data_IF_574100334033
#
_entry.id   IF_574100334033
#
_cell.length_a   1.000
_cell.length_b   1.000
_cell.length_c   1.000
_cell.angle_alpha   90.00
_cell.angle_beta   90.00
_cell.angle_gamma   90.00
#
_symmetry.space_group_name_H-M   'P 1'
#
loop_
_entity.id
_entity.type
_entity.pdbx_description
1 polymer ?
#
# COMPACT_ATOMS: atom_id res chain seq x y z
N UNK A 1 28.27 -5.72 -4.13
CA UNK A 1 27.26 -5.63 -4.89
C UNK A 1 26.70 -6.71 -5.20
N UNK A 2 27.90 -7.70 -5.41
CA UNK A 2 27.72 -9.16 -6.27
C UNK A 2 26.90 -10.15 -5.01
N UNK A 3 27.52 -9.97 -3.93
CA UNK A 3 26.83 -11.32 -3.04
C UNK A 3 25.46 -10.65 -2.51
N UNK A 4 25.19 -9.48 -2.56
CA UNK A 4 23.95 -8.91 -2.05
C UNK A 4 22.87 -8.87 -2.96
N UNK A 5 23.14 -9.10 -4.03
CA UNK A 5 21.60 -9.31 -5.11
C UNK A 5 20.43 -10.26 -4.82
N UNK A 6 20.76 -11.12 -4.15
CA UNK A 6 19.74 -11.98 -3.66
C UNK A 6 18.87 -11.26 -2.84
N UNK A 7 19.14 -10.24 -1.65
CA UNK A 7 18.48 -9.79 -0.59
C UNK A 7 18.12 -8.63 -1.02
N UNK A 8 18.70 -8.19 -2.20
CA UNK A 8 17.79 -6.80 -2.83
C UNK A 8 16.74 -7.50 -3.74
N UNK A 9 16.33 -8.47 -4.32
CA UNK A 9 15.49 -9.00 -5.09
C UNK A 9 14.83 -9.23 -4.14
N UNK A 10 14.94 -10.05 -2.97
CA UNK A 10 13.79 -10.79 -2.04
C UNK A 10 13.39 -9.90 -0.95
N UNK A 11 14.11 -8.19 -1.04
CA UNK A 11 13.68 -7.35 -0.42
C UNK A 11 12.49 -6.64 -1.58
N UNK A 12 12.72 -6.11 -3.38
CA UNK A 12 12.10 -5.59 -3.83
C UNK A 12 10.34 -6.30 -4.06
N UNK A 13 10.85 -7.74 -3.93
CA UNK A 13 9.62 -8.93 -4.48
C UNK A 13 8.77 -8.65 -3.14
N UNK A 14 9.27 -8.86 -1.93
CA UNK A 14 8.73 -8.27 -0.44
C UNK A 14 7.95 -7.16 -0.32
N UNK A 15 7.81 -6.18 -0.83
CA UNK A 15 8.21 -4.59 -0.49
C UNK A 15 6.84 -4.47 -1.88
N UNK A 16 7.12 -4.87 -3.08
CA UNK A 16 6.06 -5.12 -3.90
C UNK A 16 4.56 -5.61 -3.38
N UNK A 17 5.31 -7.00 -2.82
CA UNK A 17 3.60 -7.78 -2.55
C UNK A 17 3.13 -6.96 -1.35
N UNK A 18 3.80 -6.31 -0.58
CA UNK A 18 3.24 -6.44 1.08
C UNK A 18 2.41 -4.79 0.38
N UNK A 19 3.36 -3.91 -0.59
CA UNK A 19 2.59 -2.44 -1.09
C UNK A 19 0.91 -2.90 -1.90
N UNK A 20 0.70 -3.93 -2.33
CA UNK A 20 -0.09 -4.51 -2.82
C UNK A 20 -1.00 -4.77 -1.93
N UNK A 21 -0.83 -5.51 -0.62
CA UNK A 21 -1.64 -6.04 0.48
C UNK A 21 -1.90 -5.08 1.27
N UNK A 22 -1.01 -4.05 1.29
CA UNK A 22 -1.61 -2.92 1.94
C UNK A 22 -2.87 -1.67 1.16
N UNK A 23 -2.58 -1.80 -0.16
CA UNK A 23 -3.52 -0.63 -0.67
C UNK A 23 -4.80 -1.56 -0.65
N UNK A 24 -4.52 -3.02 -0.39
CA UNK A 24 -6.29 -3.90 -0.57
C UNK A 24 -6.73 -3.53 1.01
N UNK A 25 -6.03 -3.41 2.06
CA UNK A 25 -6.34 -3.75 3.31
C UNK A 25 -6.81 -1.83 3.76
N UNK A 26 -6.33 -1.10 3.37
CA UNK A 26 -6.67 0.19 3.79
C UNK A 26 -7.67 0.67 2.84
N UNK A 27 -8.57 -0.21 1.83
CA UNK A 27 -9.23 0.13 0.83
C UNK A 27 -10.95 -0.60 1.38
N UNK A 28 -10.60 -1.84 2.67
CA UNK A 28 -11.34 -2.70 3.31
C UNK A 28 -12.20 -1.81 4.03
N UNK A 29 -13.49 -2.82 3.74
CA UNK A 29 -14.62 -1.14 5.03
C UNK A 29 -14.06 -1.20 6.65
N UNK A 30 -12.94 -2.87 6.97
CA UNK A 30 -12.11 -2.46 8.55
C UNK A 30 -11.59 -1.35 8.76
N UNK A 31 -11.29 -1.00 7.34
CA UNK A 31 -10.53 0.55 7.70
C UNK A 31 -10.71 1.92 6.92
N UNK A 32 -11.63 2.07 6.52
CA UNK A 32 -12.29 2.56 5.50
C UNK A 32 -12.50 3.75 6.60
N UNK A 33 -13.28 3.54 7.75
CA UNK A 33 -13.48 4.66 8.71
C UNK A 33 -12.84 4.88 9.94
N UNK A 34 -11.02 4.29 9.40
CA UNK A 34 -10.21 4.44 10.68
C UNK A 34 -10.00 6.12 10.39
N UNK A 35 -10.13 7.21 11.57
CA UNK A 35 -8.87 8.47 10.89
C UNK A 35 -7.70 8.21 10.78
N UNK A 36 -6.91 7.61 11.18
CA UNK A 36 -5.46 7.66 10.78
C UNK A 36 -5.17 7.29 9.17
N UNK A 37 -6.54 6.66 8.55
CA UNK A 37 -5.85 5.82 7.46
C UNK A 37 -6.11 7.23 6.49
N UNK A 38 -5.27 7.72 5.80
CA UNK A 38 -4.59 8.81 5.24
C UNK A 38 -5.51 8.24 3.48
N UNK A 39 -5.94 6.98 3.38
CA UNK A 39 -6.68 7.03 2.08
C UNK A 39 -7.84 7.25 1.95
N UNK A 40 -8.38 7.06 3.04
CA UNK A 40 -9.86 7.85 3.47
C UNK A 40 -10.33 9.22 3.03
N UNK A 41 -9.16 10.07 3.05
CA UNK A 41 -9.00 11.61 3.18
C UNK A 41 -8.88 11.54 1.41
N UNK A 42 -7.76 10.60 1.05
CA UNK A 42 -7.37 10.72 -0.44
C UNK A 42 -8.70 10.19 -1.70
N UNK A 43 -9.34 9.17 -0.95
CA UNK A 43 -10.30 8.45 -1.69
C UNK A 43 -11.37 8.91 -1.91
N UNK A 44 -11.75 10.18 -1.05
CA UNK A 44 -12.74 11.04 -0.90
C UNK A 44 -12.64 12.25 -2.19
N UNK A 45 -11.02 13.03 -1.95
CA UNK A 45 -10.71 13.94 -2.97
C UNK A 45 -10.62 13.05 -4.75
N UNK A 46 -10.05 11.66 -4.89
CA UNK A 46 -9.80 11.44 -5.91
C UNK A 46 -11.71 11.02 -6.56
N UNK A 47 -12.03 10.44 -5.78
CA UNK A 47 -14.15 10.59 -6.41
C UNK A 47 -15.09 11.91 -6.45
N UNK A 48 -14.03 13.00 -6.38
CA UNK A 48 -14.79 14.45 -5.88
C UNK A 48 -14.25 15.07 -7.65
N UNK A 49 -13.32 14.40 -8.36
CA UNK A 49 -12.78 14.45 -9.51
C UNK A 49 -13.46 14.09 -11.02
N UNK A 50 -14.41 13.28 -10.66
CA UNK A 50 -15.29 12.57 -11.65
C UNK A 50 -16.78 13.72 -12.30
#
# INVERSE_FOLDING_TARGET
MKPLWPFFAAFSLTFFLVSKAQDAAVKSEAFAHDPRNPYALKASKEQGHH
#
